data_IF_637985072405
#
_entry.id   IF_637985072405
#
_cell.length_a   1.000
_cell.length_b   1.000
_cell.length_c   1.000
_cell.angle_alpha   90.00
_cell.angle_beta   90.00
_cell.angle_gamma   90.00
#
_symmetry.space_group_name_H-M   'P 1'
#
loop_
_entity.id
_entity.type
_entity.pdbx_description
1 polymer ?
#
# COMPACT_ATOMS: atom_id res chain seq x y z
N UNK A 1 -23.33 -10.58 25.90
CA UNK A 1 -22.17 -11.18 25.06
C UNK A 1 -21.30 -9.99 24.58
N UNK A 2 -20.47 -9.50 25.16
CA UNK A 2 -19.40 -8.17 24.79
C UNK A 2 -18.54 -8.46 23.78
N UNK A 3 -18.92 -8.47 22.15
CA UNK A 3 -18.42 -8.60 21.32
C UNK A 3 -16.59 -7.47 21.14
N UNK A 4 -15.61 -8.95 20.97
CA UNK A 4 -14.79 -8.28 21.70
C UNK A 4 -13.74 -7.65 19.92
N UNK A 5 -13.97 -6.45 19.88
CA UNK A 5 -13.00 -5.58 18.86
C UNK A 5 -11.75 -5.49 19.20
N UNK A 6 -10.96 -6.34 18.18
CA UNK A 6 -9.73 -6.52 17.76
C UNK A 6 -9.23 -5.31 17.00
N UNK A 7 -9.87 -4.49 16.89
CA UNK A 7 -9.64 -3.35 15.61
C UNK A 7 -8.72 -2.28 15.79
N UNK A 8 -8.63 -1.92 16.76
CA UNK A 8 -8.21 -0.64 17.74
C UNK A 8 -6.31 -1.14 18.33
N UNK A 9 -6.30 -2.66 18.83
CA UNK A 9 -5.18 -3.26 18.65
C UNK A 9 -4.31 -3.69 17.59
N UNK A 10 -5.58 -3.82 16.89
CA UNK A 10 -4.41 -4.12 15.17
C UNK A 10 -4.15 -3.18 14.63
N UNK A 11 -4.54 -1.78 14.89
CA UNK A 11 -4.16 -0.60 14.46
C UNK A 11 -2.99 -0.14 15.32
N UNK A 12 -2.67 -0.25 16.20
CA UNK A 12 -1.71 -0.21 17.22
C UNK A 12 -0.26 -1.30 16.73
N UNK A 13 -0.97 -2.28 16.52
CA UNK A 13 0.24 -3.39 15.60
C UNK A 13 1.07 -3.02 14.11
N UNK A 14 0.21 -2.24 13.47
CA UNK A 14 0.38 -1.93 12.81
C UNK A 14 1.00 -1.17 12.42
N UNK A 15 1.00 0.11 13.39
CA UNK A 15 1.60 1.24 13.36
C UNK A 15 3.15 1.00 14.52
N UNK A 16 3.35 0.36 15.38
CA UNK A 16 4.31 0.01 15.95
C UNK A 16 5.41 -1.04 15.05
N UNK A 17 4.79 -1.69 14.14
CA UNK A 17 5.64 -3.24 13.27
C UNK A 17 5.93 -2.03 12.08
N UNK A 18 5.43 -1.01 11.21
CA UNK A 18 5.92 -0.77 10.24
C UNK A 18 6.08 0.50 10.37
N UNK A 19 5.88 1.05 10.89
CA UNK A 19 6.40 3.21 11.10
C UNK A 19 7.03 3.14 11.75
N UNK A 20 7.65 2.32 13.18
CA UNK A 20 8.39 2.49 14.40
C UNK A 20 9.68 2.80 13.80
N UNK A 21 10.28 1.59 12.74
CA UNK A 21 11.64 1.89 12.25
C UNK A 21 11.80 2.26 10.70
N UNK A 22 10.80 2.28 9.92
CA UNK A 22 10.67 2.52 8.90
C UNK A 22 11.43 3.22 8.20
N UNK A 23 12.42 4.05 8.52
CA UNK A 23 13.46 5.06 8.69
C UNK A 23 14.60 4.98 8.78
N UNK A 24 15.03 4.09 9.92
CA UNK A 24 16.56 3.91 10.31
C UNK A 24 17.62 3.48 9.23
N UNK A 25 17.07 2.64 8.56
CA UNK A 25 17.93 1.86 7.40
C UNK A 25 18.17 2.01 6.33
N UNK A 26 19.25 2.52 5.63
CA UNK A 26 19.99 2.93 4.51
C UNK A 26 18.72 2.18 3.53
N UNK A 27 18.37 2.42 2.26
CA UNK A 27 17.98 1.51 1.31
C UNK A 27 18.89 0.50 1.43
N UNK A 28 18.06 -0.96 0.78
CA UNK A 28 18.85 -2.27 1.03
C UNK A 28 19.01 -2.74 -0.03
N UNK A 29 18.05 -2.48 -0.85
CA UNK A 29 17.93 -2.74 -2.44
C UNK A 29 18.45 -1.78 -3.42
N UNK A 30 18.66 -2.24 -4.84
CA UNK A 30 19.11 -1.37 -5.61
C UNK A 30 17.32 -0.70 -6.00
N UNK A 31 16.52 -1.36 -6.23
CA UNK A 31 15.30 -0.94 -6.34
C UNK A 31 14.58 0.32 -5.57
N UNK A 32 15.01 0.37 -4.61
CA UNK A 32 14.66 1.51 -3.36
C UNK A 32 14.70 2.94 -3.47
N UNK A 33 15.89 2.84 -3.74
CA UNK A 33 16.47 4.66 -4.37
C UNK A 33 16.01 4.91 -5.99
N UNK A 34 15.89 3.60 -6.60
CA UNK A 34 15.40 4.24 -7.83
C UNK A 34 13.90 5.08 -7.94
N UNK A 35 13.04 4.14 -6.89
CA UNK A 35 11.84 4.90 -7.04
C UNK A 35 11.51 6.04 -5.84
N UNK A 36 12.90 6.41 -5.36
CA UNK A 36 12.90 7.18 -4.60
C UNK A 36 13.38 8.49 -5.60
N UNK A 37 14.14 8.58 -6.35
CA UNK A 37 14.73 9.43 -7.46
C UNK A 37 13.89 10.01 -8.00
N UNK A 38 12.95 8.64 -8.50
CA UNK A 38 12.03 9.33 -9.70
C UNK A 38 10.59 10.18 -9.23
N UNK A 39 10.54 9.67 -8.19
CA UNK A 39 10.09 10.85 -6.85
C UNK A 39 10.37 12.27 -6.83
N UNK A 40 11.59 11.84 -6.44
CA UNK A 40 12.39 13.06 -6.22
C UNK A 40 12.48 14.24 -7.60
N UNK A 41 12.69 13.32 -8.98
CA UNK A 41 12.27 14.15 -9.99
C UNK A 41 11.18 14.56 -10.97
N UNK A 42 9.69 14.09 -10.44
CA UNK A 42 8.54 14.38 -10.51
C UNK A 42 8.60 15.82 -9.44
N UNK A 43 9.24 15.97 -7.79
CA UNK A 43 8.91 17.30 -7.44
C UNK A 43 9.40 18.12 -7.87
N UNK A 44 10.84 18.03 -8.34
CA UNK A 44 11.97 19.01 -9.03
C UNK A 44 11.30 19.37 -10.38
N UNK A 45 11.20 18.74 -11.20
CA UNK A 45 11.08 18.97 -12.72
C UNK A 45 9.30 19.12 -13.05
N UNK A 46 8.16 18.76 -12.17
CA UNK A 46 6.83 19.27 -12.50
C UNK A 46 6.83 18.33 -13.21
N UNK A 47 7.27 17.21 -13.64
CA UNK A 47 6.84 16.04 -14.94
C UNK A 47 6.06 15.01 -14.29
N UNK A 48 4.61 14.88 -13.77
CA UNK A 48 3.59 14.01 -13.51
C UNK A 48 3.27 12.93 -14.18
N UNK A 49 3.14 13.36 -15.06
CA UNK A 49 3.02 11.93 -16.50
C UNK A 49 3.89 11.25 -16.66
N UNK A 50 4.95 11.53 -16.65
CA UNK A 50 6.18 11.01 -17.51
C UNK A 50 7.54 11.03 -16.84
N UNK A 51 7.21 10.59 -15.53
CA UNK A 51 8.62 10.97 -14.73
C UNK A 51 9.66 10.38 -15.44
N UNK A 52 10.80 10.71 -15.01
CA UNK A 52 12.26 10.60 -15.14
C UNK A 52 12.81 9.86 -14.45
N UNK A 53 14.06 9.17 -14.74
CA UNK A 53 15.05 8.68 -13.55
C UNK A 53 16.38 9.23 -13.71
N UNK A 54 16.90 9.45 -12.66
CA UNK A 54 18.22 10.72 -13.04
C UNK A 54 17.72 11.59 -14.24
N UNK A 55 17.03 12.77 -14.06
CA UNK A 55 16.63 13.51 -15.08
C UNK A 55 16.62 13.18 -16.77
N UNK A 56 17.09 11.95 -17.27
CA UNK A 56 16.92 11.38 -18.31
C UNK A 56 16.29 9.94 -18.75
N UNK A 57 16.26 8.92 -18.47
CA UNK A 57 15.95 7.95 -18.33
C UNK A 57 14.27 8.36 -18.17
N UNK A 58 13.34 7.36 -19.14
CA UNK A 58 11.78 7.20 -18.23
C UNK A 58 11.49 6.40 -17.30
N UNK A 59 11.05 6.46 -16.32
CA UNK A 59 10.54 5.65 -15.76
C UNK A 59 9.75 4.50 -15.91
N UNK A 60 10.53 3.25 -15.30
CA UNK A 60 10.22 1.89 -16.18
C UNK A 60 9.11 1.34 -15.45
N UNK A 61 8.24 2.20 -14.68
CA UNK A 61 6.73 1.99 -14.05
C UNK A 61 5.86 2.53 -14.31
N UNK A 62 4.79 2.55 -14.21
CA UNK A 62 3.22 3.75 -14.22
C UNK A 62 3.58 4.60 -12.91
N UNK A 63 3.32 5.81 -12.85
CA UNK A 63 3.56 7.05 -12.07
C UNK A 63 2.93 6.49 -10.64
N UNK A 64 1.63 6.03 -10.76
CA UNK A 64 0.67 6.01 -9.09
C UNK A 64 1.68 5.55 -8.07
N UNK A 65 2.69 4.50 -7.75
CA UNK A 65 3.49 4.65 -6.69
C UNK A 65 4.20 5.92 -6.42
N UNK A 66 4.75 6.58 -7.43
CA UNK A 66 5.89 7.74 -7.12
C UNK A 66 4.78 9.07 -6.97
N UNK A 67 4.03 8.86 -7.13
CA UNK A 67 2.78 9.95 -7.14
C UNK A 67 2.74 9.57 -5.25
N UNK A 68 2.41 8.70 -4.64
CA UNK A 68 2.06 8.09 -3.70
C UNK A 68 3.23 8.81 -2.90
N UNK A 69 4.59 8.59 -3.40
CA UNK A 69 5.84 9.02 -2.15
C UNK A 69 5.63 10.44 -2.88
N UNK A 70 5.81 10.99 -3.91
CA UNK A 70 5.74 12.71 -4.11
C UNK A 70 5.30 13.28 -3.40
N UNK A 71 3.68 12.97 -2.99
CA UNK A 71 2.65 13.48 -2.00
C UNK A 71 3.00 13.74 -0.67
N UNK A 72 3.15 12.27 0.03
CA UNK A 72 4.18 12.40 1.20
C UNK A 72 5.15 13.43 1.39
N UNK A 73 6.19 13.01 0.67
CA UNK A 73 7.20 14.10 0.61
C UNK A 73 7.15 15.14 0.76
N UNK A 74 6.04 15.76 -0.27
CA UNK A 74 5.65 17.33 -0.56
C UNK A 74 5.24 17.48 1.46
N UNK A 75 4.15 17.10 1.54
CA UNK A 75 4.00 17.08 3.51
C UNK A 75 4.90 17.25 4.30
N UNK A 76 6.10 16.36 4.04
CA UNK A 76 7.11 16.10 4.82
C UNK A 76 8.04 16.76 4.64
N UNK A 77 8.34 17.45 3.42
CA UNK A 77 9.26 18.64 3.02
C UNK A 77 10.33 17.90 2.43
N UNK A 78 10.55 17.11 2.07
CA UNK A 78 12.32 15.85 2.17
C UNK A 78 11.30 14.35 1.63
N UNK A 79 12.17 14.01 0.61
CA UNK A 79 11.98 12.72 0.17
C UNK A 79 13.23 12.16 0.66
N UNK A 80 13.03 11.01 1.45
CA UNK A 80 14.05 10.07 2.32
C UNK A 80 13.44 8.61 2.39
N UNK A 81 14.07 7.89 2.86
CA UNK A 81 13.76 6.23 3.40
C UNK A 81 12.60 6.42 3.75
N UNK A 82 12.27 6.96 4.87
CA UNK A 82 10.67 7.11 5.38
C UNK A 82 9.86 7.43 4.86
N UNK A 83 9.70 8.30 4.33
CA UNK A 83 8.90 9.03 3.21
C UNK A 83 8.78 8.08 1.73
N UNK A 84 9.44 7.75 1.40
CA UNK A 84 9.59 6.63 0.35
C UNK A 84 8.89 5.15 0.86
N UNK A 85 9.67 4.72 1.91
CA UNK A 85 8.79 3.79 2.15
C UNK A 85 7.32 3.96 2.67
N UNK A 86 6.64 4.98 3.38
CA UNK A 86 5.72 5.59 3.59
C UNK A 86 4.62 5.12 2.94
N UNK A 87 4.57 4.86 1.61
CA UNK A 87 3.33 4.22 0.80
C UNK A 87 2.86 2.80 0.59
N UNK A 88 4.51 1.87 0.96
CA UNK A 88 3.85 0.36 1.06
C UNK A 88 3.82 0.04 2.66
N UNK A 89 4.18 0.77 3.52
CA UNK A 89 3.55 0.79 4.96
C UNK A 89 2.27 1.01 5.14
N UNK A 90 1.43 1.93 4.71
CA UNK A 90 0.29 2.69 4.20
C UNK A 90 -0.70 1.22 3.93
N UNK A 91 -0.50 0.86 2.39
CA UNK A 91 -0.85 0.01 1.61
C UNK A 91 -0.90 -1.48 2.71
N UNK A 92 -0.09 -1.79 3.48
CA UNK A 92 -0.04 -2.91 3.79
C UNK A 92 -0.99 -3.16 5.27
N UNK A 93 -0.92 -2.02 6.04
CA UNK A 93 -2.02 -1.32 7.02
C UNK A 93 -3.48 -1.66 6.26
N UNK A 94 -3.71 -0.99 5.43
CA UNK A 94 -4.97 -0.40 4.56
C UNK A 94 -5.74 -2.19 4.15
N UNK A 95 -4.68 -2.94 3.17
CA UNK A 95 -4.89 -4.13 3.18
C UNK A 95 -5.44 -4.70 4.30
N UNK A 96 -4.81 -5.06 5.83
CA UNK A 96 -4.45 -5.98 7.06
C UNK A 96 -5.92 -5.26 7.78
N UNK A 97 -6.37 -3.88 7.71
CA UNK A 97 -7.15 -3.41 8.40
C UNK A 97 -8.69 -3.57 7.88
N UNK A 98 -8.46 -3.61 6.27
CA UNK A 98 -10.07 -4.00 5.21
C UNK A 98 -10.26 -5.19 5.31
N UNK A 99 -8.99 -6.31 5.69
CA UNK A 99 -9.18 -7.86 5.26
C UNK A 99 -9.91 -8.52 7.25
N UNK A 100 -9.65 -7.50 7.89
CA UNK A 100 -9.76 -7.88 9.25
C UNK A 100 -11.40 -7.60 9.49
N UNK A 101 -11.51 -6.14 8.93
CA UNK A 101 -13.64 -5.98 8.36
C UNK A 101 -14.21 -6.62 7.87
N UNK A 102 -13.44 -7.20 6.78
CA UNK A 102 -13.99 -7.87 6.00
C UNK A 102 -14.23 -9.46 6.29
N UNK A 103 -13.85 -10.10 7.04
CA UNK A 103 -13.97 -11.34 7.90
C UNK A 103 -14.57 -11.18 9.06
N UNK A 104 -14.63 -9.99 10.16
CA UNK A 104 -15.08 -10.42 11.35
C UNK A 104 -16.90 -10.08 11.10
N UNK A 105 -16.84 -9.49 9.91
CA UNK A 105 -18.10 -9.82 9.83
C UNK A 105 -18.80 -11.19 9.79
N UNK A 106 -17.83 -11.80 8.64
CA UNK A 106 -18.56 -13.17 8.07
C UNK A 106 -17.59 -14.63 9.09
N UNK A 107 -16.87 -14.41 9.33
CA UNK A 107 -16.54 -15.40 10.54
C UNK A 107 -16.01 -14.91 12.09
N UNK A 108 -16.63 -13.86 12.11
CA UNK A 108 -15.60 -13.48 13.95
C UNK A 108 -15.03 -12.65 14.18
N UNK A 109 -14.75 -12.10 15.06
CA UNK A 109 -13.50 -11.27 15.74
C UNK A 109 -11.81 -11.90 15.65
N UNK A 110 -12.46 -12.59 16.68
CA UNK A 110 -11.32 -13.41 16.45
C UNK A 110 -10.43 -14.29 15.49
N UNK A 111 -11.52 -14.82 14.74
CA UNK A 111 -10.60 -15.69 13.14
C UNK A 111 -9.98 -14.66 12.33
N UNK A 112 -10.70 -13.13 12.75
CA UNK A 112 -10.62 -12.22 11.54
C UNK A 112 -8.75 -11.55 12.05
N UNK A 113 -8.82 -11.19 13.52
CA UNK A 113 -7.66 -11.03 14.21
C UNK A 113 -6.45 -12.22 13.36
N UNK A 114 -6.49 -13.06 13.80
CA UNK A 114 -5.88 -14.51 13.55
C UNK A 114 -5.42 -14.14 12.15
N UNK A 115 -6.27 -14.14 11.20
CA UNK A 115 -6.00 -13.88 9.91
C UNK A 115 -5.35 -12.56 9.67
N UNK A 116 -5.55 -11.72 10.22
CA UNK A 116 -4.54 -10.32 10.05
C UNK A 116 -3.60 -10.76 10.90
N UNK A 117 -3.23 -10.90 12.30
CA UNK A 117 -1.85 -11.41 12.33
C UNK A 117 -0.93 -11.63 11.71
N UNK A 118 -1.74 -13.23 10.65
CA UNK A 118 -0.48 -14.08 10.16
C UNK A 118 -0.42 -13.62 8.96
N UNK A 119 -1.19 -12.41 8.19
CA UNK A 119 -0.72 -11.57 7.09
C UNK A 119 0.21 -10.40 8.23
N UNK A 120 0.28 -9.47 8.59
CA UNK A 120 1.29 -8.50 8.92
C UNK A 120 2.37 -9.51 9.55
N UNK A 121 2.33 -10.94 10.24
CA UNK A 121 3.53 -11.26 10.71
C UNK A 121 4.52 -12.05 9.37
N UNK A 122 3.68 -12.29 8.48
CA UNK A 122 4.52 -13.31 7.18
C UNK A 122 5.86 -12.38 6.57
N UNK A 123 6.45 -13.41 6.60
CA UNK A 123 8.12 -12.86 6.36
C UNK A 123 7.99 -12.11 5.03
N UNK A 124 7.47 -12.55 3.70
CA UNK A 124 7.83 -11.92 2.48
C UNK A 124 6.64 -10.36 2.79
N UNK A 125 5.69 -10.76 3.14
CA UNK A 125 4.02 -9.43 3.48
C UNK A 125 4.95 -8.38 3.88
N UNK A 126 5.42 -8.80 5.41
CA UNK A 126 5.91 -7.89 5.78
C UNK A 126 7.11 -6.96 5.26
N UNK A 127 8.47 -7.94 4.62
CA UNK A 127 9.33 -7.10 3.91
C UNK A 127 8.56 -6.41 3.33
N UNK A 128 7.72 -6.49 1.97
CA UNK A 128 7.42 -5.71 0.95
C UNK A 128 6.90 -4.40 1.69
N UNK A 129 6.36 -4.72 2.97
CA UNK A 129 5.43 -3.44 3.54
C UNK A 129 6.48 -2.54 4.07
N UNK A 130 7.37 -2.81 4.34
CA UNK A 130 8.50 -2.10 4.75
C UNK A 130 9.70 -1.01 3.59
N UNK A 131 9.49 -1.73 2.70
CA UNK A 131 10.72 -1.37 1.57
C UNK A 131 10.20 -0.28 0.49
N UNK A 132 10.50 0.72 0.26
CA UNK A 132 10.16 0.98 -0.92
C UNK A 132 9.99 0.59 -2.33
N UNK A 133 8.76 -0.12 -2.40
CA UNK A 133 8.84 -1.06 -4.09
C UNK A 133 6.98 -0.61 -4.00
N UNK A 134 6.84 -0.79 -5.49
CA UNK A 134 5.74 -0.98 -5.88
C UNK A 134 4.67 -2.43 -5.49
N UNK A 135 5.28 -3.06 -5.18
CA UNK A 135 4.84 -4.36 -5.37
C UNK A 135 3.44 -4.93 -4.06
N UNK A 136 3.78 -4.00 -2.53
CA UNK A 136 2.94 -4.25 -1.44
C UNK A 136 1.53 -3.48 -1.71
N UNK A 137 2.05 -1.83 -2.76
CA UNK A 137 0.70 -1.04 -3.25
C UNK A 137 -0.11 -2.09 -4.02
N UNK A 138 0.63 -2.68 -5.28
CA UNK A 138 -0.36 -3.39 -5.93
C UNK A 138 -0.85 -4.45 -5.20
N UNK A 139 -0.34 -5.32 -4.72
CA UNK A 139 -0.92 -6.35 -3.67
C UNK A 139 -2.28 -5.92 -3.28
N UNK A 140 -1.72 -4.51 -2.12
CA UNK A 140 -3.29 -4.09 -1.53
C UNK A 140 -4.38 -3.92 -2.15
N UNK A 141 -3.94 -3.14 -3.36
CA UNK A 141 -5.07 -2.62 -4.00
C UNK A 141 -5.76 -3.69 -5.01
N UNK A 142 -5.21 -4.66 -5.03
CA UNK A 142 -5.91 -6.55 -5.58
C UNK A 142 -6.58 -6.77 -4.92
N UNK A 143 -6.21 -6.82 -3.43
CA UNK A 143 -7.04 -7.25 -2.49
C UNK A 143 -7.49 -6.91 -2.11
N UNK A 144 -8.16 -5.52 -1.83
CA UNK A 144 -9.23 -4.38 -1.50
C UNK A 144 -10.08 -4.53 -2.31
N UNK A 145 -9.93 -4.29 -4.25
CA UNK A 145 -10.74 -4.64 -5.32
C UNK A 145 -11.34 -6.05 -5.12
N UNK A 146 -11.15 -6.94 -4.78
CA UNK A 146 -11.34 -8.77 -4.43
C UNK A 146 -12.73 -8.74 -3.29
N UNK A 147 -12.07 -7.79 -2.09
CA UNK A 147 -13.34 -7.81 -1.39
C UNK A 147 -14.56 -7.26 -1.51
N UNK A 148 -14.10 -6.00 -2.31
CA UNK A 148 -15.45 -5.09 -3.13
C UNK A 148 -15.87 -6.15 -4.03
N UNK A 149 -15.26 -6.79 -5.06
CA UNK A 149 -16.16 -7.56 -5.87
C UNK A 149 -16.81 -8.17 -5.19
N UNK A 150 -16.34 -9.34 -4.56
CA UNK A 150 -16.72 -9.86 -3.77
C UNK A 150 -18.18 -9.89 -2.88
N UNK A 151 -18.15 -8.11 -1.75
CA UNK A 151 -19.47 -7.55 -1.68
C UNK A 151 -20.40 -7.67 -2.64
N UNK A 152 -19.97 -6.75 -3.57
CA UNK A 152 -20.49 -6.71 -5.26
C UNK A 152 -21.48 -7.71 -5.48
N UNK A 153 -20.76 -8.51 -5.72
CA UNK A 153 -21.99 -10.46 -5.85
C UNK A 153 -22.43 -10.71 -5.36
N UNK A 154 -21.96 -9.96 -3.30
CA UNK A 154 -23.55 -10.74 -2.68
C UNK A 154 -24.85 -9.66 -2.32
N UNK A 155 -24.47 -8.78 -3.52
CA UNK A 155 -25.46 -7.47 -3.95
C UNK A 155 -26.29 -7.71 -5.17
N UNK A 156 -26.36 -9.14 -5.54
CA UNK A 156 -26.99 -9.26 -6.89
C UNK A 156 -26.19 -8.56 -8.45
N UNK A 157 -24.96 -8.32 -8.16
CA UNK A 157 -24.34 -7.13 -9.05
C UNK A 157 -24.78 -6.08 -8.76
N UNK A 158 -25.74 -5.27 -8.45
CA UNK A 158 -26.84 -4.06 -8.41
C UNK A 158 -25.64 -3.15 -8.23
N UNK A 159 -25.66 -2.05 -9.07
CA UNK A 159 -24.35 -0.76 -9.05
C UNK A 159 -23.24 -0.60 -9.68
N UNK A 160 -22.59 -0.01 -9.71
CA UNK A 160 -20.93 0.31 -10.20
C UNK A 160 -20.20 0.02 -8.42
N UNK A 161 -19.28 -0.75 -8.54
CA UNK A 161 -18.67 -1.16 -7.77
C UNK A 161 -17.24 -0.10 -7.67
N UNK A 162 -17.60 0.98 -7.46
CA UNK A 162 -16.81 2.04 -7.75
C UNK A 162 -15.47 2.23 -6.98
N UNK A 163 -15.26 1.63 -5.42
CA UNK A 163 -14.05 1.36 -5.24
C UNK A 163 -12.95 0.20 -5.41
N UNK A 164 -13.80 -1.07 -6.50
CA UNK A 164 -12.93 -2.41 -7.19
C UNK A 164 -12.66 -1.12 -8.06
N UNK A 165 -13.14 -0.71 -8.97
CA UNK A 165 -12.41 -0.13 -10.23
C UNK A 165 -11.04 1.29 -9.60
N UNK A 166 -11.34 1.54 -9.32
CA UNK A 166 -10.66 2.90 -8.49
C UNK A 166 -9.56 1.85 -7.61
N UNK A 167 -9.43 0.87 -7.35
CA UNK A 167 -8.73 -0.05 -6.68
C UNK A 167 -7.94 -0.43 -8.01
N UNK A 168 -8.42 -1.15 -8.75
CA UNK A 168 -8.00 -1.82 -10.10
C UNK A 168 -6.82 -0.71 -11.00
N UNK A 169 -7.99 0.41 -11.12
CA UNK A 169 -7.33 1.12 -11.84
C UNK A 169 -5.89 1.92 -11.32
N UNK A 170 -5.86 2.13 -9.78
CA UNK A 170 -4.52 1.88 -9.13
C UNK A 170 -3.37 1.10 -9.12
N UNK A 171 -3.93 0.05 -9.11
CA UNK A 171 -3.13 -1.26 -9.83
C UNK A 171 -2.47 -1.23 -10.63
N UNK A 172 -3.27 -0.76 -11.80
CA UNK A 172 -3.00 -0.78 -13.45
C UNK A 172 -1.51 0.33 -13.59
N UNK A 173 -2.40 1.80 -13.00
CA UNK A 173 -1.02 2.55 -12.86
C UNK A 173 0.36 2.77 -11.55
N UNK A 174 0.08 1.45 -10.76
CA UNK A 174 1.39 0.97 -10.09
C UNK A 174 2.43 0.33 -10.74
N UNK A 175 1.77 -0.77 -11.51
CA UNK A 175 2.68 -2.01 -12.28
C UNK A 175 1.96 -2.42 -13.52
N UNK A 176 2.09 -1.61 -14.84
CA UNK A 176 1.41 -1.85 -15.89
C UNK A 176 1.25 -3.32 -16.14
N UNK A 177 0.41 -4.14 -17.28
CA UNK A 177 0.54 -5.36 -17.64
C UNK A 177 1.86 -5.50 -18.34
N UNK A 178 2.84 -6.46 -17.98
CA UNK A 178 4.37 -7.03 -18.81
C UNK A 178 3.69 -8.26 -19.51
#
# INVERSE_FOLDING_TARGET
MYKKDYFWPLVALCVVSLFLFLGQTFFNTRGEPREAVVALSMLQQGNWVLPVNNGVELAFKPPFFHWCIAAISTVAGTVNEYTSRMPSALALSAMVLVGYVFYAKRRGAEVAFMAALLTLTNFEVHRAGVACRVDMVLTAMMVIALYQLYKWGEKDLRGVPWVAVLCLSAAALTKGPV
#
